data_IF_125491006905
#
_entry.id   IF_125491006905
#
_cell.length_a   1.000
_cell.length_b   1.000
_cell.length_c   1.000
_cell.angle_alpha   90.00
_cell.angle_beta   90.00
_cell.angle_gamma   90.00
#
_symmetry.space_group_name_H-M   'P 1'
#
loop_
_entity.id
_entity.type
_entity.pdbx_description
1 polymer ?
#
# COMPACT_ATOMS: atom_id res chain seq x y z
N UNK A 1 -24.30 17.37 -15.24
CA UNK A 1 -23.73 16.11 -14.74
C UNK A 1 -24.59 15.33 -15.18
N UNK A 2 -24.17 14.80 -16.47
CA UNK A 2 -25.11 13.63 -17.40
C UNK A 2 -25.10 12.13 -16.95
N UNK A 3 -25.98 11.74 -15.94
CA UNK A 3 -26.49 10.22 -15.45
C UNK A 3 -26.50 9.22 -16.35
N UNK A 4 -25.34 9.52 -17.57
CA UNK A 4 -25.46 8.89 -18.77
C UNK A 4 -24.75 7.07 -18.70
N UNK A 5 -25.67 6.11 -17.91
CA UNK A 5 -25.03 4.55 -18.01
C UNK A 5 -24.27 4.45 -16.57
N UNK A 6 -24.83 4.19 -15.71
CA UNK A 6 -24.45 3.37 -14.21
C UNK A 6 -24.14 2.24 -14.71
N UNK A 7 -24.10 1.77 -16.04
CA UNK A 7 -23.49 0.36 -16.54
C UNK A 7 -22.79 0.24 -17.42
N UNK A 8 -20.95 -0.12 -17.25
CA UNK A 8 -19.98 -0.02 -18.15
C UNK A 8 -19.92 -1.58 -18.95
N UNK A 9 -19.40 -1.81 -20.10
CA UNK A 9 -18.58 -2.93 -20.66
C UNK A 9 -17.37 -2.81 -20.66
N UNK A 10 -16.72 -4.26 -21.02
CA UNK A 10 -14.91 -4.14 -21.18
C UNK A 10 -14.79 -2.94 -21.96
N UNK A 11 -15.20 -2.56 -23.18
CA UNK A 11 -14.62 -1.35 -23.63
C UNK A 11 -14.70 -0.36 -22.97
N UNK A 12 -15.69 0.32 -22.47
CA UNK A 12 -15.74 1.26 -21.30
C UNK A 12 -14.81 1.58 -20.72
N UNK A 13 -14.48 0.33 -20.07
CA UNK A 13 -13.13 0.21 -18.88
C UNK A 13 -12.11 0.17 -19.08
N UNK A 14 -11.85 -0.25 -20.27
CA UNK A 14 -10.92 0.12 -21.45
C UNK A 14 -10.40 1.48 -21.57
N UNK A 15 -11.20 1.91 -22.21
CA UNK A 15 -11.07 3.67 -23.14
C UNK A 15 -11.43 4.68 -22.23
N UNK A 16 -12.07 4.44 -21.30
CA UNK A 16 -12.94 5.89 -20.38
C UNK A 16 -11.70 5.67 -19.01
N UNK A 17 -11.18 4.31 -18.75
CA UNK A 17 -10.84 4.12 -17.32
C UNK A 17 -9.35 3.53 -17.52
N UNK A 18 -8.44 3.59 -18.53
CA UNK A 18 -7.45 3.22 -19.20
C UNK A 18 -7.06 1.70 -18.79
N UNK A 19 -8.18 0.70 -18.15
CA UNK A 19 -7.89 -0.76 -17.63
C UNK A 19 -7.80 -1.48 -18.36
N UNK A 20 -6.34 -2.28 -18.59
CA UNK A 20 -5.77 -3.40 -19.00
C UNK A 20 -7.26 -4.50 -19.40
N UNK A 21 -7.24 -5.53 -20.10
CA UNK A 21 -8.03 -6.34 -20.53
C UNK A 21 -7.42 -7.75 -19.32
N UNK A 22 -6.37 -7.55 -18.79
CA UNK A 22 -5.68 -8.72 -18.12
C UNK A 22 -6.40 -8.32 -16.62
N UNK A 23 -5.76 -6.94 -16.15
CA UNK A 23 -6.62 -6.11 -15.07
C UNK A 23 -8.17 -6.68 -15.14
N UNK A 24 -8.91 -6.15 -15.32
CA UNK A 24 -10.34 -6.37 -15.61
C UNK A 24 -10.76 -8.16 -15.59
N UNK A 25 -10.21 -8.46 -16.42
CA UNK A 25 -10.54 -10.03 -16.08
C UNK A 25 -9.85 -11.03 -14.76
N UNK A 26 -8.55 -10.26 -14.27
CA UNK A 26 -8.56 -10.81 -12.60
C UNK A 26 -9.12 -9.94 -11.84
N UNK A 27 -9.56 -8.58 -11.75
CA UNK A 27 -10.76 -7.96 -10.97
C UNK A 27 -12.59 -8.11 -11.22
N UNK A 28 -12.47 -8.91 -12.00
CA UNK A 28 -14.20 -8.79 -12.99
C UNK A 28 -15.00 -9.05 -11.52
N UNK A 29 -15.21 -10.36 -10.91
CA UNK A 29 -15.98 -10.72 -9.85
C UNK A 29 -15.79 -9.11 -8.76
N UNK A 30 -14.74 -8.72 -8.57
CA UNK A 30 -14.41 -8.02 -7.52
C UNK A 30 -15.43 -6.51 -7.59
N UNK A 31 -15.15 -6.69 -9.07
CA UNK A 31 -15.68 -4.94 -9.33
C UNK A 31 -17.30 -5.17 -9.84
N UNK A 32 -17.90 -6.57 -9.65
CA UNK A 32 -19.68 -6.63 -9.23
C UNK A 32 -19.73 -7.66 -11.21
N UNK A 33 -18.82 -8.13 -11.55
CA UNK A 33 -19.38 -8.26 -13.16
C UNK A 33 -20.14 -9.16 -13.13
N UNK A 34 -21.48 -8.69 -14.15
CA UNK A 34 -22.97 -9.40 -14.25
C UNK A 34 -23.01 -9.61 -15.87
N UNK A 35 -23.99 -10.47 -16.15
CA UNK A 35 -24.89 -10.86 -17.51
C UNK A 35 -23.71 -11.64 -18.18
N UNK A 36 -24.11 -11.75 -19.56
CA UNK A 36 -22.82 -12.49 -20.51
C UNK A 36 -23.64 -11.60 -22.38
N UNK A 37 -22.85 -10.88 -22.74
CA UNK A 37 -21.58 -10.23 -22.84
C UNK A 37 -21.45 -9.74 -20.79
N UNK A 38 -20.11 -9.30 -20.95
CA UNK A 38 -20.03 -9.02 -19.31
C UNK A 38 -20.46 -7.70 -19.02
N UNK A 39 -20.90 -7.07 -17.89
CA UNK A 39 -21.34 -6.09 -17.68
C UNK A 39 -21.00 -5.50 -16.42
N UNK A 40 -20.27 -4.36 -16.17
CA UNK A 40 -20.79 -3.68 -14.49
C UNK A 40 -21.21 -2.71 -14.32
N UNK A 41 -21.57 -2.08 -12.70
CA UNK A 41 -21.87 -0.79 -12.47
C UNK A 41 -20.25 -0.14 -12.45
N UNK A 42 -21.03 1.19 -12.99
CA UNK A 42 -19.77 2.04 -12.87
C UNK A 42 -19.12 2.29 -11.83
N UNK A 43 -20.19 2.28 -10.88
CA UNK A 43 -20.33 2.63 -9.25
C UNK A 43 -19.11 1.79 -8.71
N UNK A 44 -19.32 0.19 -8.79
CA UNK A 44 -18.60 -1.02 -8.31
C UNK A 44 -17.59 -0.95 -8.70
N UNK A 45 -17.13 -0.63 -9.69
CA UNK A 45 -15.90 -0.15 -10.69
C UNK A 45 -15.01 1.08 -9.90
N UNK A 46 -15.71 1.63 -9.55
CA UNK A 46 -14.81 2.85 -8.55
C UNK A 46 -14.90 2.85 -6.95
N UNK A 47 -15.97 2.00 -6.83
CA UNK A 47 -15.44 1.59 -5.19
C UNK A 47 -14.23 0.85 -5.18
N UNK A 48 -14.48 -0.42 -6.07
CA UNK A 48 -12.96 -1.53 -5.64
C UNK A 48 -11.62 -0.74 -6.46
N UNK A 49 -11.39 0.38 -7.69
CA UNK A 49 -10.55 1.32 -7.73
C UNK A 49 -10.06 1.86 -6.32
N UNK A 50 -11.49 2.88 -6.22
CA UNK A 50 -10.72 3.21 -4.64
C UNK A 50 -10.16 2.66 -3.70
N UNK A 51 -10.92 1.17 -3.43
CA UNK A 51 -10.34 0.80 -2.35
C UNK A 51 -8.86 0.30 -2.48
N UNK A 52 -8.54 -0.18 -3.42
CA UNK A 52 -7.15 -0.61 -4.23
C UNK A 52 -6.12 0.45 -4.20
N UNK A 53 -6.58 1.83 -4.25
CA UNK A 53 -5.35 2.72 -4.02
C UNK A 53 -5.31 3.20 -2.22
N UNK A 54 -6.42 2.90 -2.08
CA UNK A 54 -6.23 3.02 -0.28
C UNK A 54 -5.14 2.09 0.21
N UNK A 55 -5.40 0.84 0.04
CA UNK A 55 -4.64 -0.11 -0.18
C UNK A 55 -3.28 -0.26 -0.10
N UNK A 56 -2.99 0.64 -1.92
CA UNK A 56 -1.49 0.75 -1.97
C UNK A 56 -0.84 1.74 -1.05
N UNK A 57 -1.29 3.10 -0.35
CA UNK A 57 -1.65 4.15 0.01
C UNK A 57 -0.57 3.45 1.06
N UNK A 58 -1.72 2.70 1.99
CA UNK A 58 -1.12 2.32 3.42
C UNK A 58 -0.05 1.24 3.46
N UNK A 59 0.13 0.44 2.78
CA UNK A 59 1.06 -0.17 2.17
C UNK A 59 2.41 0.57 2.22
N UNK A 60 2.17 1.81 1.31
CA UNK A 60 3.33 2.80 1.51
C UNK A 60 3.69 3.28 2.63
N UNK A 61 2.74 3.86 3.66
CA UNK A 61 2.73 4.35 4.83
C UNK A 61 3.32 3.52 5.79
N UNK A 62 2.71 2.02 6.13
CA UNK A 62 3.18 0.75 6.86
C UNK A 62 4.92 0.73 6.48
N UNK A 63 5.35 0.38 5.01
CA UNK A 63 6.57 0.45 5.10
C UNK A 63 7.32 1.44 5.47
N UNK A 64 7.04 2.84 5.50
CA UNK A 64 7.69 4.27 6.03
C UNK A 64 7.55 4.15 7.48
N UNK A 65 6.41 3.45 8.22
CA UNK A 65 6.61 3.73 9.31
C UNK A 65 7.88 2.17 10.19
N UNK A 66 7.60 1.24 9.60
CA UNK A 66 8.45 -0.34 9.52
C UNK A 66 9.84 0.53 9.57
N UNK A 67 10.24 1.14 8.62
CA UNK A 67 11.58 1.86 8.38
C UNK A 67 11.86 2.47 9.83
N UNK A 68 10.92 3.56 9.96
CA UNK A 68 11.14 4.65 11.30
C UNK A 68 11.89 3.30 12.65
N UNK A 69 10.77 2.70 12.71
CA UNK A 69 10.79 1.85 13.76
C UNK A 69 12.74 0.72 14.32
N UNK A 70 13.18 0.34 12.63
CA UNK A 70 14.16 -0.29 12.09
C UNK A 70 14.99 1.03 12.90
N UNK A 71 15.15 1.78 11.78
CA UNK A 71 15.84 3.09 12.33
C UNK A 71 16.28 3.31 13.91
N UNK A 72 15.37 3.26 14.68
CA UNK A 72 14.86 3.85 16.04
C UNK A 72 15.80 2.36 16.94
N UNK A 73 15.10 1.37 16.58
CA UNK A 73 15.90 0.15 17.33
C UNK A 73 17.85 -0.03 17.17
N UNK A 74 18.24 0.22 15.76
CA UNK A 74 19.55 0.59 15.51
C UNK A 74 19.80 1.61 16.37
N UNK A 75 19.57 2.98 16.35
CA UNK A 75 20.09 3.69 17.65
C UNK A 75 20.09 3.24 18.91
N UNK A 76 19.30 3.03 19.31
CA UNK A 76 19.10 2.31 20.50
C UNK A 76 20.77 1.45 21.03
N UNK A 77 20.37 0.37 19.74
CA UNK A 77 21.38 -0.37 20.21
C UNK A 77 23.44 -0.22 19.97
N UNK A 78 23.25 1.14 19.34
CA UNK A 78 24.34 1.68 18.97
C UNK A 78 24.53 2.37 20.36
N UNK A 79 23.66 3.13 20.96
CA UNK A 79 23.73 3.74 21.92
C UNK A 79 24.27 3.16 23.30
N UNK A 80 23.65 1.39 23.37
CA UNK A 80 23.63 0.90 24.43
C UNK A 80 25.23 0.53 24.04
N UNK A 81 25.66 0.25 23.30
CA UNK A 81 27.27 -0.30 22.72
C UNK A 81 28.16 0.51 23.18
N UNK A 82 27.69 1.90 22.85
CA UNK A 82 28.54 3.00 23.18
C UNK A 82 28.61 3.59 24.54
N UNK A 83 27.78 3.71 24.96
CA UNK A 83 27.28 3.47 26.89
C UNK A 83 28.34 2.59 27.29
N UNK A 84 28.19 1.09 26.96
CA UNK A 84 28.98 0.11 27.74
C UNK A 84 30.23 -0.02 27.38
N UNK A 85 30.84 0.81 26.02
CA UNK A 85 32.35 1.38 25.91
C UNK A 85 33.22 1.98 26.52
N UNK A 86 32.12 3.45 26.74
CA UNK A 86 32.81 4.08 27.55
C UNK A 86 33.14 3.73 28.94
N UNK A 87 32.00 3.04 29.42
CA UNK A 87 31.86 2.72 30.97
C UNK A 87 33.21 1.49 30.99
N UNK A 88 32.73 0.49 30.08
CA UNK A 88 34.49 -0.05 30.26
C UNK A 88 35.79 1.01 30.11
N UNK A 89 35.87 1.88 29.35
CA UNK A 89 36.86 2.84 29.77
C UNK A 89 37.43 3.68 31.27
N UNK A 90 36.09 3.94 31.49
CA UNK A 90 36.20 4.78 32.92
C UNK A 90 36.89 3.92 33.91
N UNK A 91 36.36 2.37 33.70
CA UNK A 91 36.95 1.64 34.75
C UNK A 91 38.04 0.87 34.53
N UNK A 92 38.89 1.02 33.53
CA UNK A 92 40.49 1.24 33.32
C UNK A 92 41.09 2.43 33.71
N UNK A 93 40.32 3.42 33.37
CA UNK A 93 41.06 4.46 34.14
C UNK A 93 41.29 5.04 35.72
N UNK A 94 40.36 4.75 36.28
CA UNK A 94 40.40 4.19 37.85
C UNK A 94 41.41 3.68 38.44
N UNK A 95 42.04 2.86 37.60
CA UNK A 95 43.24 1.92 38.16
C UNK A 95 44.06 2.16 37.97
N UNK A 96 44.87 3.41 38.43
CA UNK A 96 46.29 3.88 37.68
C UNK A 96 46.26 4.60 39.27
#
# INVERSE_FOLDING_TARGET
>A
MDERHGIADDSYLVEELNLTKAFINRHARQMGSFGRPRKFFVKNVMDHLHNLANESMEKVNGKAIKKANLKQEINELFNNVVIKQNKKREAKNVRV
#
